data_IF_857586692650
#
_entry.id   IF_857586692650
#
_cell.length_a   1.000
_cell.length_b   1.000
_cell.length_c   1.000
_cell.angle_alpha   90.00
_cell.angle_beta   90.00
_cell.angle_gamma   90.00
#
_symmetry.space_group_name_H-M   'P 1'
#
loop_
_entity.id
_entity.type
_entity.pdbx_description
1 polymer ?
#
# COMPACT_ATOMS: atom_id res chain seq x y z
N UNK A 1 -3.05 -16.04 -19.92
CA UNK A 1 -4.75 -16.43 -20.12
C UNK A 1 -5.38 -15.25 -19.78
N UNK A 2 -6.23 -14.90 -21.25
CA UNK A 2 -7.13 -14.00 -21.28
C UNK A 2 -8.14 -14.40 -20.33
N UNK A 3 -8.83 -14.05 -19.06
CA UNK A 3 -10.42 -14.54 -18.31
C UNK A 3 -11.14 -13.15 -19.39
N UNK A 4 -12.01 -14.04 -20.11
CA UNK A 4 -13.35 -13.28 -20.67
C UNK A 4 -14.24 -13.60 -20.28
N UNK A 5 -14.49 -13.42 -18.76
CA UNK A 5 -15.62 -13.26 -18.05
C UNK A 5 -16.42 -12.26 -17.61
N UNK A 6 -16.22 -11.08 -18.44
CA UNK A 6 -17.14 -10.11 -17.90
C UNK A 6 -18.37 -10.05 -17.70
N UNK A 7 -18.89 -10.02 -17.14
CA UNK A 7 -20.31 -10.43 -16.47
C UNK A 7 -21.03 -9.20 -17.39
N UNK A 8 -21.76 -9.09 -18.26
CA UNK A 8 -22.29 -7.83 -19.63
C UNK A 8 -22.50 -6.51 -18.88
N UNK A 9 -22.79 -6.94 -17.57
CA UNK A 9 -23.24 -5.71 -16.89
C UNK A 9 -22.61 -5.36 -16.08
N UNK A 10 -21.12 -5.14 -16.51
CA UNK A 10 -20.03 -4.52 -15.83
C UNK A 10 -19.24 -3.88 -17.02
N UNK A 11 -19.12 -3.25 -17.50
CA UNK A 11 -18.20 -2.30 -18.68
C UNK A 11 -16.84 -1.69 -18.14
N UNK A 12 -15.97 -2.94 -17.58
CA UNK A 12 -14.58 -2.74 -17.07
C UNK A 12 -13.91 -3.31 -16.36
N UNK A 13 -12.90 -3.26 -15.84
CA UNK A 13 -12.07 -3.49 -14.66
C UNK A 13 -12.34 -2.94 -13.60
N UNK A 14 -11.67 -3.36 -12.89
CA UNK A 14 -12.28 -2.89 -11.18
C UNK A 14 -10.67 -2.97 -10.96
N UNK A 15 -9.73 -1.70 -10.68
CA UNK A 15 -8.85 -1.63 -9.67
C UNK A 15 -8.68 -1.68 -8.62
N UNK A 16 -7.41 -2.38 -8.11
CA UNK A 16 -7.28 -2.73 -6.92
C UNK A 16 -5.91 -2.30 -6.53
N UNK A 17 -6.13 -0.75 -5.43
CA UNK A 17 -4.69 -0.43 -4.71
C UNK A 17 -4.61 -0.92 -3.74
N UNK A 18 -2.85 -1.92 -3.83
CA UNK A 18 -2.34 -2.13 -2.87
C UNK A 18 -2.29 -1.21 -1.54
N UNK A 19 -1.60 -2.05 -0.59
CA UNK A 19 -1.73 -0.75 0.57
C UNK A 19 -0.03 -1.25 0.69
N UNK A 20 0.55 -0.80 2.13
CA UNK A 20 2.19 -0.67 2.37
C UNK A 20 2.19 -2.26 2.44
N UNK A 21 3.64 -2.67 2.42
CA UNK A 21 4.29 -4.30 2.40
C UNK A 21 4.58 -4.56 0.87
N UNK A 22 4.23 -3.93 -0.45
CA UNK A 22 4.37 -4.34 -1.38
C UNK A 22 5.70 -3.69 -2.35
N UNK A 23 6.39 -2.90 -1.58
CA UNK A 23 7.80 -2.36 -1.92
C UNK A 23 8.99 -3.57 -2.31
N UNK A 24 9.50 -2.68 -2.84
CA UNK A 24 11.11 -3.89 -3.57
C UNK A 24 11.96 -2.62 -3.79
N UNK A 25 13.36 -2.76 -3.89
CA UNK A 25 14.34 -2.06 -4.03
C UNK A 25 14.35 -1.44 -5.33
N UNK A 26 13.50 -1.95 -6.38
CA UNK A 26 13.49 -1.61 -8.06
C UNK A 26 12.36 -1.47 -8.48
N UNK A 27 10.89 -1.13 -7.55
CA UNK A 27 9.60 -1.13 -8.48
C UNK A 27 9.81 0.17 -9.27
N UNK A 28 9.32 0.31 -9.78
CA UNK A 28 9.13 1.75 -11.53
C UNK A 28 10.05 1.75 -11.89
N UNK A 29 11.18 0.79 -11.86
CA UNK A 29 12.65 0.92 -12.45
C UNK A 29 12.91 0.74 -14.08
N UNK A 30 11.89 -0.47 -14.69
CA UNK A 30 11.74 -1.03 -15.95
C UNK A 30 10.85 -0.26 -16.29
N UNK A 31 9.73 0.52 -15.52
CA UNK A 31 8.05 1.31 -16.63
C UNK A 31 9.36 2.41 -16.77
N UNK A 32 10.21 3.00 -15.47
CA UNK A 32 10.60 4.48 -15.73
C UNK A 32 11.39 3.92 -17.77
N UNK A 33 12.15 3.18 -17.25
CA UNK A 33 12.83 2.80 -18.88
C UNK A 33 11.61 2.66 -19.96
N UNK A 34 10.55 1.41 -20.14
CA UNK A 34 9.80 0.95 -21.19
C UNK A 34 8.82 2.28 -21.18
N UNK A 35 8.37 3.32 -20.68
CA UNK A 35 7.30 3.79 -20.52
C UNK A 35 7.66 5.37 -20.92
N UNK A 36 8.05 5.83 -21.62
CA UNK A 36 8.22 7.69 -21.43
C UNK A 36 7.04 8.56 -20.93
N UNK A 37 6.30 8.16 -20.80
CA UNK A 37 4.67 8.61 -20.84
C UNK A 37 4.63 7.88 -19.42
N UNK A 38 4.88 7.14 -18.87
CA UNK A 38 4.89 6.56 -16.98
C UNK A 38 6.12 7.38 -16.52
N UNK A 39 7.31 7.57 -17.16
CA UNK A 39 8.44 8.01 -16.64
C UNK A 39 7.84 9.81 -16.35
N UNK A 40 7.03 10.50 -17.50
CA UNK A 40 6.90 12.08 -17.41
C UNK A 40 6.03 12.13 -15.93
N UNK A 41 5.11 10.75 -16.30
CA UNK A 41 3.58 11.33 -15.14
C UNK A 41 4.52 11.35 -14.05
N UNK A 42 5.32 10.05 -13.53
CA UNK A 42 5.98 10.11 -12.04
C UNK A 42 7.12 11.11 -11.73
N UNK A 43 7.68 11.89 -12.95
CA UNK A 43 8.29 13.07 -12.72
C UNK A 43 7.46 14.19 -12.48
N UNK A 44 6.21 14.34 -12.55
CA UNK A 44 5.26 15.06 -12.38
C UNK A 44 4.99 15.35 -10.87
N UNK A 45 4.85 13.99 -10.42
CA UNK A 45 4.67 13.78 -9.31
C UNK A 45 5.74 13.68 -8.35
N UNK A 46 7.03 13.44 -8.65
CA UNK A 46 8.04 13.61 -7.92
C UNK A 46 8.26 15.18 -7.70
N UNK A 47 8.20 16.16 -8.40
CA UNK A 47 8.63 17.16 -8.06
C UNK A 47 7.62 17.45 -7.13
N UNK A 48 5.99 17.44 -6.42
CA UNK A 48 5.34 17.65 -5.38
C UNK A 48 5.78 16.97 -3.69
N UNK A 49 6.60 15.47 -4.47
CA UNK A 49 7.47 15.03 -3.03
C UNK A 49 8.27 16.03 -2.46
N UNK A 50 9.44 16.22 -3.50
CA UNK A 50 10.52 17.38 -3.63
C UNK A 50 9.97 18.44 -2.62
N UNK A 51 9.27 19.24 -3.36
CA UNK A 51 8.31 20.29 -2.44
C UNK A 51 7.77 20.03 -1.45
N UNK A 52 7.43 18.86 -1.08
CA UNK A 52 6.72 18.64 0.58
C UNK A 52 7.56 17.85 1.19
N UNK A 53 8.28 17.41 0.94
CA UNK A 53 9.03 15.72 1.50
C UNK A 53 10.31 16.07 1.95
N UNK A 54 10.77 17.13 0.54
CA UNK A 54 12.66 17.13 0.59
C UNK A 54 13.27 16.44 -0.07
N UNK A 55 12.69 15.23 -0.59
CA UNK A 55 13.79 14.00 -1.04
C UNK A 55 12.67 13.39 -2.32
N UNK A 56 13.39 13.16 -3.22
CA UNK A 56 12.75 12.40 -4.87
C UNK A 56 13.12 11.04 -4.55
N UNK A 57 11.49 10.61 -5.61
CA UNK A 57 11.39 9.00 -5.82
C UNK A 57 12.09 8.29 -6.52
N UNK A 58 12.73 9.74 -7.88
CA UNK A 58 13.46 8.83 -8.67
C UNK A 58 15.13 9.37 -8.37
N UNK A 59 15.55 9.44 -7.55
CA UNK A 59 16.42 9.61 -6.57
C UNK A 59 16.72 8.24 -5.69
N UNK A 60 15.84 7.86 -5.64
CA UNK A 60 15.57 6.28 -4.47
C UNK A 60 15.58 5.41 -5.42
N UNK A 61 14.72 5.49 -6.68
CA UNK A 61 14.69 4.36 -7.74
C UNK A 61 16.54 4.10 -8.45
N UNK A 62 16.70 5.26 -8.71
CA UNK A 62 18.07 5.28 -9.21
C UNK A 62 19.63 4.50 -8.42
N UNK A 63 19.14 4.90 -7.12
CA UNK A 63 20.43 4.61 -5.90
C UNK A 63 20.02 2.93 -5.71
N UNK A 64 20.93 2.27 -6.20
CA UNK A 64 21.05 0.95 -6.13
C UNK A 64 21.43 0.00 -4.30
N UNK A 65 22.14 1.43 -3.86
CA UNK A 65 22.14 1.24 -2.50
C UNK A 65 21.10 1.75 -1.68
N UNK A 66 19.83 2.70 -2.12
CA UNK A 66 19.05 2.79 -1.28
C UNK A 66 18.35 2.07 -0.74
N UNK A 67 17.17 1.81 0.24
CA UNK A 67 16.16 1.19 0.34
C UNK A 67 15.03 2.36 1.00
N UNK A 68 14.01 1.61 0.88
CA UNK A 68 12.87 2.14 1.24
C UNK A 68 12.16 2.02 2.69
N UNK A 69 11.97 3.29 3.57
CA UNK A 69 11.64 3.44 4.71
C UNK A 69 9.93 3.40 4.54
N UNK A 70 9.29 3.59 5.78
CA UNK A 70 8.13 3.41 5.91
C UNK A 70 7.58 4.77 5.22
N UNK A 71 7.77 5.78 5.19
CA UNK A 71 7.73 6.56 5.01
C UNK A 71 8.04 7.04 3.44
N UNK A 72 9.14 6.51 3.03
CA UNK A 72 9.32 7.12 1.33
C UNK A 72 8.79 5.51 0.76
N UNK A 73 8.76 4.43 1.20
CA UNK A 73 7.41 3.25 0.55
C UNK A 73 6.15 3.73 0.31
N UNK A 74 5.45 4.44 1.31
CA UNK A 74 4.02 4.66 1.21
C UNK A 74 3.79 6.02 -0.29
N UNK A 75 4.54 6.95 0.08
CA UNK A 75 4.86 7.37 -1.00
C UNK A 75 5.25 6.96 -2.44
N UNK A 76 6.07 6.51 -2.09
CA UNK A 76 6.22 5.95 -3.46
C UNK A 76 5.73 5.18 -4.26
N UNK A 77 4.65 4.29 -3.57
CA UNK A 77 3.75 3.31 -3.88
C UNK A 77 2.81 3.93 -4.19
N UNK A 78 2.29 5.37 -3.82
CA UNK A 78 1.25 6.23 -4.33
C UNK A 78 0.94 6.99 -5.75
N UNK A 79 2.45 6.95 -5.61
CA UNK A 79 3.19 8.28 -7.14
C UNK A 79 3.28 6.64 -8.15
N UNK A 80 3.41 5.70 -8.08
CA UNK A 80 3.54 4.69 -8.88
C UNK A 80 2.07 4.31 -9.34
N UNK A 81 1.04 4.13 -8.20
CA UNK A 81 0.09 3.85 -8.60
C UNK A 81 -0.80 4.56 -9.20
N UNK A 82 -1.07 5.90 -9.23
CA UNK A 82 -1.57 7.49 -9.87
C UNK A 82 -0.45 7.45 -11.17
N UNK A 83 1.10 7.25 -11.55
CA UNK A 83 1.23 7.04 -12.66
C UNK A 83 0.96 5.61 -13.61
N UNK A 84 0.62 4.52 -13.19
CA UNK A 84 -0.12 3.68 -13.55
C UNK A 84 -1.20 3.56 -14.18
N UNK A 85 -2.10 4.30 -13.44
CA UNK A 85 -3.63 4.59 -13.61
C UNK A 85 -4.11 5.66 -14.61
N UNK A 86 -2.90 6.45 -14.83
CA UNK A 86 -2.97 7.29 -16.24
C UNK A 86 -2.13 6.69 -17.52
N UNK A 87 -1.41 6.07 -17.50
CA UNK A 87 -1.11 5.40 -18.33
C UNK A 87 -1.95 4.02 -18.91
N UNK A 88 -2.07 3.39 -17.86
CA UNK A 88 -4.26 2.69 -18.33
C UNK A 88 -4.71 3.50 -18.99
N UNK A 89 -5.29 4.15 -18.31
CA UNK A 89 -6.12 5.26 -19.16
C UNK A 89 -5.68 5.91 -20.33
N UNK A 90 -4.37 6.09 -21.03
CA UNK A 90 -3.89 6.60 -22.25
C UNK A 90 -4.22 5.57 -23.13
N UNK A 91 -3.85 4.23 -22.45
CA UNK A 91 -4.62 2.90 -23.34
C UNK A 91 -5.81 2.92 -23.73
N UNK A 92 -6.68 3.81 -23.12
CA UNK A 92 -8.20 3.75 -23.19
C UNK A 92 -8.97 2.83 -21.92
N UNK A 93 -7.78 2.00 -21.36
CA UNK A 93 -8.46 1.30 -20.05
C UNK A 93 -8.18 1.91 -19.10
N UNK A 94 -9.76 1.95 -18.49
CA UNK A 94 -10.74 2.68 -17.61
C UNK A 94 -11.58 1.98 -16.20
N UNK A 95 -11.37 2.00 -14.93
CA UNK A 95 -11.98 0.73 -14.29
C UNK A 95 -13.14 1.43 -14.54
N UNK A 96 -14.18 0.31 -14.07
CA UNK A 96 -15.50 0.57 -13.83
C UNK A 96 -15.90 0.79 -12.04
N UNK A 97 -15.04 0.04 -11.69
CA UNK A 97 -14.81 0.86 -10.30
C UNK A 97 -13.50 0.27 -9.48
N UNK A 98 -13.27 1.07 -8.29
CA UNK A 98 -11.88 1.25 -7.67
C UNK A 98 -11.98 0.87 -5.88
N UNK A 99 -10.91 0.69 -5.67
CA UNK A 99 -10.79 0.27 -4.19
C UNK A 99 -9.30 0.17 -4.41
N UNK A 100 -9.47 0.33 -2.67
CA UNK A 100 -7.98 0.50 -2.27
C UNK A 100 -7.77 0.02 -1.00
N UNK A 101 -6.62 -0.55 -0.18
CA UNK A 101 -6.23 -0.66 0.73
C UNK A 101 -5.53 -0.26 1.84
N UNK A 102 -5.73 0.73 2.44
CA UNK A 102 -4.83 1.29 3.48
C UNK A 102 -4.69 2.52 2.99
N UNK A 103 -3.31 2.98 2.63
CA UNK A 103 -2.29 3.89 1.69
C UNK A 103 -3.05 4.03 0.28
N UNK A 104 -3.75 2.36 -0.23
CA UNK A 104 -4.12 2.45 -1.61
C UNK A 104 -5.14 3.53 -1.92
N UNK A 105 -6.10 3.60 -0.34
CA UNK A 105 -7.04 4.40 -0.71
C UNK A 105 -7.20 5.86 -1.21
N UNK A 106 -5.85 6.49 -1.36
CA UNK A 106 -5.47 7.74 -2.01
C UNK A 106 -5.24 7.54 -3.43
N UNK A 107 -4.99 6.72 -3.83
CA UNK A 107 -4.40 6.21 -5.26
C UNK A 107 -6.04 6.12 -6.11
N UNK A 108 -6.99 5.17 -5.12
CA UNK A 108 -8.51 4.82 -5.13
C UNK A 108 -9.51 6.51 -5.31
N UNK A 109 -8.96 7.14 -4.66
CA UNK A 109 -9.83 8.54 -4.77
C UNK A 109 -9.31 9.31 -5.64
N UNK A 110 -8.62 9.24 -6.40
CA UNK A 110 -7.58 10.22 -7.38
C UNK A 110 -8.40 8.68 -8.45
N UNK A 111 -8.37 7.42 -8.83
CA UNK A 111 -8.84 7.37 -9.75
C UNK A 111 -10.50 7.30 -9.73
N UNK A 112 -11.03 7.32 -8.94
CA UNK A 112 -12.47 7.78 -8.80
C UNK A 112 -12.52 9.05 -9.54
N UNK A 113 -11.92 10.44 -9.43
CA UNK A 113 -12.08 11.55 -9.71
C UNK A 113 -12.52 12.46 -8.33
N UNK A 114 -12.19 11.82 -7.02
CA UNK A 114 -12.58 12.04 -5.63
C UNK A 114 -11.41 13.56 -5.44
N UNK A 115 -10.31 13.62 -5.62
CA UNK A 115 -8.89 14.27 -5.75
C UNK A 115 -8.29 14.67 -6.78
N UNK A 116 -7.39 15.59 -6.84
CA UNK A 116 -6.64 15.66 -7.68
C UNK A 116 -5.37 14.81 -7.29
N UNK A 117 -4.71 14.52 -8.42
CA UNK A 117 -2.85 14.05 -8.06
C UNK A 117 -2.25 14.81 -7.06
N UNK A 118 -2.33 16.32 -7.60
CA UNK A 118 -1.60 17.33 -6.28
C UNK A 118 -1.90 16.75 -4.80
N UNK A 119 -3.27 17.01 -4.51
CA UNK A 119 -3.76 16.84 -3.29
C UNK A 119 -3.35 15.34 -2.72
N UNK A 120 -3.52 14.32 -3.63
CA UNK A 120 -3.40 13.05 -3.11
C UNK A 120 -1.97 13.05 -3.08
N UNK A 121 -1.04 13.33 -3.67
CA UNK A 121 0.52 13.38 -3.45
C UNK A 121 0.79 14.09 -1.73
N UNK A 122 0.04 15.50 -1.59
CA UNK A 122 0.15 16.10 -0.56
C UNK A 122 -0.55 14.80 0.56
N UNK A 123 -1.56 14.54 0.66
CA UNK A 123 -1.98 14.17 1.62
C UNK A 123 -1.34 12.18 1.76
N UNK A 124 -0.52 11.70 0.77
CA UNK A 124 0.49 10.73 0.82
C UNK A 124 1.82 11.30 1.92
N UNK A 125 2.08 11.85 1.41
CA UNK A 125 4.00 12.69 2.19
C UNK A 125 3.11 13.01 3.58
N UNK A 126 2.13 13.90 4.02
CA UNK A 126 1.96 13.85 5.22
C UNK A 126 2.03 13.08 6.25
N UNK A 127 0.87 12.34 5.67
CA UNK A 127 0.20 11.06 6.26
C UNK A 127 1.60 10.15 6.94
N UNK A 128 2.13 9.92 5.55
CA UNK A 128 3.43 8.97 5.56
C UNK A 128 4.16 9.49 7.07
N UNK A 129 4.79 11.14 6.68
CA UNK A 129 5.66 11.47 7.63
C UNK A 129 4.76 11.36 8.71
N UNK A 130 3.64 11.17 9.17
CA UNK A 130 3.03 11.68 10.45
C UNK A 130 2.84 9.92 11.29
N UNK A 131 3.01 9.09 10.05
CA UNK A 131 3.15 7.86 10.70
C UNK A 131 4.73 7.50 10.73
N UNK A 132 5.58 7.86 10.26
CA UNK A 132 6.94 7.64 10.87
C UNK A 132 7.16 8.03 11.54
N UNK A 133 6.98 9.53 12.36
CA UNK A 133 7.10 10.15 13.22
C UNK A 133 6.63 9.49 14.44
N UNK A 134 5.16 9.18 14.29
CA UNK A 134 4.89 8.46 15.48
C UNK A 134 5.43 7.43 16.01
N UNK A 135 5.66 5.99 14.58
CA UNK A 135 6.55 5.15 15.06
C UNK A 135 8.28 5.37 15.93
N UNK A 136 8.69 6.74 15.11
CA UNK A 136 10.24 6.92 15.57
C UNK A 136 9.47 7.41 17.34
N UNK A 137 8.48 8.10 17.95
CA UNK A 137 8.53 8.39 19.22
C UNK A 137 7.84 7.11 19.83
N UNK A 138 8.05 6.20 19.47
CA UNK A 138 7.69 4.58 20.69
C UNK A 138 9.36 3.95 20.68
N UNK A 139 9.38 3.45 22.08
CA UNK A 139 10.28 2.89 22.62
C UNK A 139 10.18 1.44 22.11
N UNK A 140 11.32 0.78 22.03
CA UNK A 140 11.22 -0.53 21.14
C UNK A 140 10.12 -1.67 22.19
N UNK A 141 9.87 -1.55 23.00
CA UNK A 141 8.99 -2.14 24.13
C UNK A 141 7.49 -1.52 23.95
N UNK A 142 7.37 -0.33 23.40
CA UNK A 142 5.93 0.31 22.73
C UNK A 142 5.38 -0.63 21.85
N UNK A 143 6.48 -0.55 20.81
CA UNK A 143 6.00 -0.73 19.47
C UNK A 143 5.45 -2.44 19.41
N UNK A 144 4.10 -2.47 18.80
CA UNK A 144 3.34 -2.98 18.19
C UNK A 144 4.05 -3.76 17.04
N UNK A 145 3.08 -4.71 16.96
CA UNK A 145 2.98 -5.91 15.69
C UNK A 145 1.96 -6.18 15.08
N UNK A 146 1.92 -6.46 13.44
CA UNK A 146 0.63 -6.79 12.52
C UNK A 146 1.30 -8.06 11.86
N UNK A 147 0.13 -9.34 12.20
CA UNK A 147 0.42 -10.09 11.11
C UNK A 147 -0.90 -9.79 10.50
N UNK A 148 -1.03 -10.70 9.23
CA UNK A 148 -2.00 -11.44 8.98
C UNK A 148 -2.20 -13.11 8.85
N UNK A 149 -3.33 -13.36 9.58
CA UNK A 149 -3.55 -14.59 10.21
C UNK A 149 -4.69 -15.03 9.54
N UNK A 150 -4.33 -16.85 9.67
CA UNK A 150 -5.42 -17.57 8.85
C UNK A 150 -6.86 -17.78 10.12
N UNK A 151 -7.10 -16.70 10.72
CA UNK A 151 -8.82 -16.92 12.05
C UNK A 151 -9.36 -15.70 11.23
N UNK A 152 -10.70 -16.08 12.12
CA UNK A 152 -11.75 -14.95 11.72
C UNK A 152 -11.55 -13.92 12.70
N UNK A 153 -12.30 -13.11 13.18
CA UNK A 153 -12.60 -11.70 13.50
C UNK A 153 -12.77 -12.13 14.82
N UNK A 154 -14.33 -13.40 14.84
CA UNK A 154 -14.88 -14.09 15.86
C UNK A 154 -13.90 -14.59 16.89
N UNK A 155 -13.00 -15.61 15.84
CA UNK A 155 -11.82 -16.23 16.51
C UNK A 155 -10.88 -15.11 17.42
N UNK A 156 -9.94 -14.52 16.28
CA UNK A 156 -9.67 -13.01 17.23
C UNK A 156 -10.36 -12.55 18.60
N UNK A 157 -11.37 -12.24 18.58
CA UNK A 157 -11.88 -11.63 19.60
C UNK A 157 -12.22 -12.62 21.14
N UNK A 158 -12.24 -14.18 20.52
CA UNK A 158 -12.04 -15.16 21.94
C UNK A 158 -10.73 -15.26 22.06
N UNK A 159 -9.67 -14.63 21.71
CA UNK A 159 -8.36 -14.85 22.37
C UNK A 159 -8.30 -14.15 23.55
N UNK A 160 -7.60 -14.96 24.71
CA UNK A 160 -6.80 -13.86 25.72
C UNK A 160 -5.88 -13.48 25.07
N UNK A 161 -5.82 -11.72 26.08
CA UNK A 161 -4.63 -10.82 25.78
C UNK A 161 -5.15 -9.79 25.12
N UNK A 162 -4.08 -8.73 24.55
CA UNK A 162 -4.14 -7.55 24.06
C UNK A 162 -4.62 -7.55 22.31
N UNK A 163 -4.17 -8.52 21.54
CA UNK A 163 -4.54 -8.60 20.26
C UNK A 163 -5.78 -8.54 19.92
N UNK A 164 -5.96 -7.25 18.87
CA UNK A 164 -7.30 -6.72 18.19
C UNK A 164 -7.33 -7.42 16.79
N UNK A 165 -8.35 -7.80 16.16
CA UNK A 165 -8.32 -7.39 14.43
C UNK A 165 -8.15 -5.95 14.21
N UNK A 166 -6.78 -5.61 13.39
CA UNK A 166 -6.70 -4.64 12.74
C UNK A 166 -7.61 -4.44 11.20
N UNK A 167 -7.59 -5.23 10.20
CA UNK A 167 -7.71 -5.37 9.50
C UNK A 167 -8.94 -6.31 8.57
N UNK A 168 -10.10 -6.53 8.66
CA UNK A 168 -10.87 -7.33 8.16
C UNK A 168 -10.57 -7.95 6.87
N UNK A 169 -9.78 -8.28 6.19
CA UNK A 169 -9.06 -9.14 5.28
C UNK A 169 -10.52 -10.16 4.73
N UNK A 170 -10.40 -10.99 5.52
CA UNK A 170 -11.75 -12.06 4.63
C UNK A 170 -12.22 -13.25 5.74
N UNK A 171 -13.51 -13.76 5.15
CA UNK A 171 -13.89 -14.38 6.60
C UNK A 171 -13.45 -15.58 7.40
N UNK A 172 -11.99 -15.84 7.05
CA UNK A 172 -11.23 -16.27 7.36
C UNK A 172 -9.90 -16.06 7.63
N UNK A 173 -9.67 -14.48 6.99
CA UNK A 173 -8.37 -13.92 7.22
C UNK A 173 -8.71 -12.60 8.02
N UNK A 174 -7.56 -12.31 8.89
CA UNK A 174 -7.87 -11.51 9.41
C UNK A 174 -6.31 -10.67 10.12
N UNK A 175 -6.07 -9.11 9.74
CA UNK A 175 -4.81 -8.96 10.18
C UNK A 175 -5.27 -8.52 11.65
N UNK A 176 -4.19 -8.92 12.47
CA UNK A 176 -3.83 -8.37 13.63
C UNK A 176 -3.73 -7.48 14.09
N UNK A 177 -3.59 -7.03 15.42
CA UNK A 177 -2.29 -5.68 15.79
C UNK A 177 -2.26 -5.95 17.58
N UNK A 178 -1.40 -5.90 17.75
CA UNK A 178 -1.54 -5.74 19.50
C UNK A 178 0.52 -5.49 20.05
N UNK A 179 0.48 -5.61 21.25
CA UNK A 179 2.30 -6.21 21.26
C UNK A 179 2.97 -6.70 20.80
N UNK A 180 3.77 -6.40 20.42
CA UNK A 180 5.27 -7.34 19.64
C UNK A 180 4.91 -8.74 19.87
N UNK A 181 5.19 -8.99 21.13
CA UNK A 181 5.85 -10.57 21.89
C UNK A 181 4.03 -10.88 21.53
N UNK A 182 3.28 -10.63 21.54
CA UNK A 182 1.96 -11.40 21.89
C UNK A 182 1.33 -11.91 20.31
N UNK A 183 1.80 -11.05 19.15
CA UNK A 183 1.61 -11.30 17.76
C UNK A 183 2.67 -12.58 17.51
N UNK A 184 4.15 -11.77 17.45
CA UNK A 184 5.11 -12.97 17.15
C UNK A 184 4.34 -14.56 17.88
N UNK A 185 3.98 -14.41 18.81
CA UNK A 185 3.62 -15.69 19.76
C UNK A 185 2.34 -16.67 19.54
N UNK A 186 1.29 -15.71 18.38
CA UNK A 186 0.52 -16.06 18.46
C UNK A 186 0.37 -16.81 16.25
N UNK A 187 1.49 -15.59 16.23
CA UNK A 187 2.26 -16.31 14.87
C UNK A 187 3.04 -17.72 15.07
N UNK A 188 3.96 -17.90 15.58
CA UNK A 188 4.58 -19.18 16.16
C UNK A 188 3.29 -20.50 15.70
N UNK A 189 2.45 -20.34 17.08
CA UNK A 189 1.38 -20.82 17.19
C UNK A 189 0.66 -21.32 16.03
N UNK A 190 0.24 -20.54 15.29
CA UNK A 190 -0.48 -20.80 13.87
C UNK A 190 0.39 -21.75 13.20
N UNK A 191 1.37 -20.62 12.95
CA UNK A 191 2.25 -21.70 11.95
C UNK A 191 2.87 -23.33 12.44
N UNK A 192 2.57 -23.86 13.64
CA UNK A 192 2.73 -24.86 14.73
C UNK A 192 1.52 -25.83 14.36
N UNK A 193 0.46 -25.25 14.35
CA UNK A 193 -1.13 -25.78 13.89
C UNK A 193 -0.86 -25.95 12.28
N UNK A 194 -0.05 -25.55 11.57
CA UNK A 194 -0.42 -25.68 10.10
C UNK A 194 -1.08 -24.45 9.35
N UNK A 195 -1.65 -23.35 10.02
CA UNK A 195 -2.27 -22.79 9.64
C UNK A 195 -1.41 -21.52 9.22
N UNK A 196 -1.82 -20.47 7.97
CA UNK A 196 -1.32 -19.76 7.72
C UNK A 196 -0.99 -18.20 8.22
N UNK A 197 0.22 -17.59 9.12
CA UNK A 197 0.38 -16.71 9.66
C UNK A 197 1.92 -15.85 9.21
#
# INVERSE_FOLDING_TARGET
MCIRDSSPQVPGPVFVYSGFGSQHRKMAKDMIALSPQFKARLEELDAIVDFESGWSILDIVNDDAQTYDTETAQVAITAIQIALTDLFASFGVRPAGVMGMSMGEIAAAYAAGGISAEDAMVIACHRARLMGEGEASLSDAEQGAMAVVELSAEDIAALDGNIEPAVYTGPGMTTVGGPRQEVLDLVEKLDGEGKFA
#
